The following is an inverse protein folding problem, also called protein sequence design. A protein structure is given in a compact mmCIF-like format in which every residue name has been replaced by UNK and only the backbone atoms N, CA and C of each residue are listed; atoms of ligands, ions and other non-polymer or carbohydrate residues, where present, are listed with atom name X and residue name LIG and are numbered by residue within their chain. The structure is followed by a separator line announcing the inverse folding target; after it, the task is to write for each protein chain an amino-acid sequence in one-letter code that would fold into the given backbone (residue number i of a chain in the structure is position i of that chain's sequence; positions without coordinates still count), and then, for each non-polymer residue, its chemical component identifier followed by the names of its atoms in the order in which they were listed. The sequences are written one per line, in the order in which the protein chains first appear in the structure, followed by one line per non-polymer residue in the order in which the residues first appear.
data_IF_606694593283
#
_entry.id   IF_606694593283
#
_cell.length_a   1.000
_cell.length_b   1.000
_cell.length_c   1.000
_cell.angle_alpha   90.00
_cell.angle_beta   90.00
_cell.angle_gamma   90.00
#
_symmetry.space_group_name_H-M   'P 1'
#
loop_
_entity.id
_entity.type
_entity.pdbx_description
1 polymer ?
#
# COMPACT_ATOMS: atom_id res chain seq x y z
N UNK A 1 0.42 -8.06 -15.39
CA UNK A 1 1.12 -7.01 -15.07
C UNK A 1 1.80 -6.93 -13.86
N UNK A 2 3.31 -6.27 -14.70
CA UNK A 2 4.20 -5.96 -13.28
C UNK A 2 3.77 -4.90 -12.59
N UNK A 3 3.06 -4.74 -11.35
CA UNK A 3 3.05 -4.03 -10.51
C UNK A 3 4.08 -3.08 -9.50
N UNK A 4 4.56 -1.88 -10.28
CA UNK A 4 5.97 -1.63 -9.49
C UNK A 4 5.90 -0.88 -8.15
N UNK A 5 6.61 -1.72 -7.44
CA UNK A 5 6.25 -0.52 -6.07
C UNK A 5 6.50 0.50 -5.96
N UNK A 6 5.58 1.39 -5.66
CA UNK A 6 5.17 2.93 -5.58
C UNK A 6 6.27 3.47 -4.19
N UNK A 7 6.52 4.87 -4.44
CA UNK A 7 7.94 5.27 -3.53
C UNK A 7 6.71 5.15 -1.73
N UNK A 8 7.27 5.66 -0.77
CA UNK A 8 6.64 5.58 0.37
C UNK A 8 5.29 6.59 0.12
N UNK A 9 5.43 7.67 -0.32
CA UNK A 9 4.98 8.93 -0.30
C UNK A 9 3.63 9.09 -1.06
N UNK A 10 3.97 8.14 -2.47
CA UNK A 10 2.36 7.52 -2.95
C UNK A 10 2.04 6.59 -2.61
N UNK A 11 2.75 5.68 -1.56
CA UNK A 11 1.56 4.63 -0.94
C UNK A 11 0.74 5.34 -0.02
N UNK A 12 1.28 6.48 0.59
CA UNK A 12 0.16 7.36 1.69
C UNK A 12 -0.59 7.81 0.98
N UNK A 13 -0.81 8.18 -0.03
CA UNK A 13 -2.10 8.84 -0.97
C UNK A 13 -2.89 7.84 -1.26
N UNK A 14 -2.03 6.40 -1.49
CA UNK A 14 -3.22 4.78 -2.18
C UNK A 14 -3.90 4.77 -0.38
N UNK A 15 -3.36 4.42 0.43
CA UNK A 15 -4.19 4.43 1.88
C UNK A 15 -5.11 5.21 2.35
N UNK A 16 -4.73 6.77 2.05
CA UNK A 16 -6.46 7.68 1.78
C UNK A 16 -7.32 7.08 0.67
N UNK A 17 -7.01 6.58 -0.49
CA UNK A 17 -7.77 6.35 -0.95
C UNK A 17 -8.65 5.09 -0.97
N UNK A 18 -7.38 3.51 -0.71
CA UNK A 18 -8.18 2.42 -0.37
C UNK A 18 -9.32 2.96 1.25
N UNK A 19 -8.92 4.08 2.51
CA UNK A 19 -10.18 3.69 3.76
C UNK A 19 -11.01 4.99 2.95
N UNK A 20 -10.91 5.17 1.77
CA UNK A 20 -12.08 6.41 1.75
C UNK A 20 -14.00 5.86 1.48
N UNK A 21 -14.12 6.74 1.10
CA UNK A 21 -15.64 6.10 0.12
C UNK A 21 -15.12 6.37 -1.23
N UNK A 22 -15.48 5.15 -2.04
CA UNK A 22 -15.29 5.03 -3.53
C UNK A 22 -16.57 5.74 -4.56
N UNK A 23 -16.40 6.37 -5.20
CA UNK A 23 -14.77 6.75 -5.82
C UNK A 23 -15.09 8.46 -5.06
N UNK A 24 -13.37 8.56 -4.76
CA UNK A 24 -12.85 9.63 -3.56
C UNK A 24 -12.45 10.74 -4.37
N UNK A 25 -12.89 12.27 -4.08
CA UNK A 25 -12.69 13.44 -4.40
C UNK A 25 -11.55 14.09 -4.11
N UNK A 26 -10.83 14.94 -5.18
CA UNK A 26 -9.36 15.42 -4.88
C UNK A 26 -9.65 16.34 -3.77
N UNK A 27 -10.38 16.80 -3.58
CA UNK A 27 -10.53 17.56 -2.17
C UNK A 27 -10.38 17.07 -0.86
N UNK A 28 -11.11 15.84 -0.56
CA UNK A 28 -11.19 15.35 0.35
C UNK A 28 -10.00 14.39 0.35
N UNK A 29 -9.39 13.87 -0.27
CA UNK A 29 -7.84 13.44 -0.40
C UNK A 29 -6.91 14.22 0.23
N UNK A 30 -6.95 15.90 -0.41
CA UNK A 30 -6.07 16.98 -0.02
C UNK A 30 -6.38 17.72 1.25
N UNK A 31 -7.63 17.12 1.84
CA UNK A 31 -7.74 17.88 3.24
C UNK A 31 -7.52 16.85 4.22
N UNK A 32 -7.57 15.37 3.71
CA UNK A 32 -7.02 14.56 4.82
C UNK A 32 -5.52 14.46 4.76
N UNK A 33 -4.89 14.53 3.77
CA UNK A 33 -3.16 14.60 3.63
C UNK A 33 -2.72 15.83 4.40
N UNK A 34 -3.71 16.77 3.58
CA UNK A 34 -3.44 18.41 4.36
C UNK A 34 -3.00 18.37 5.98
N UNK A 35 -4.32 17.55 6.66
CA UNK A 35 -4.52 17.51 8.00
C UNK A 35 -3.42 15.83 8.67
N UNK A 36 -3.30 15.40 8.31
CA UNK A 36 -2.66 14.32 8.51
C UNK A 36 -0.46 14.34 8.49
N UNK A 37 -0.48 15.06 7.44
CA UNK A 37 1.11 15.17 6.78
C UNK A 37 1.41 15.91 6.48
N UNK A 38 0.57 17.77 6.70
CA UNK A 38 0.86 18.80 6.55
C UNK A 38 1.49 18.71 4.79
N UNK A 39 1.21 18.02 4.12
CA UNK A 39 1.32 18.44 2.49
C UNK A 39 0.53 19.40 1.90
N UNK A 40 1.62 20.39 0.93
CA UNK A 40 0.69 20.97 -0.12
C UNK A 40 0.16 20.39 -0.95
N UNK A 41 -0.57 21.21 -1.28
CA UNK A 41 -2.10 20.40 -2.69
C UNK A 41 -1.30 20.51 -3.85
N UNK A 42 -0.12 21.33 -4.26
CA UNK A 42 0.45 20.82 -5.51
C UNK A 42 1.66 19.66 -5.51
N UNK A 43 2.04 19.12 -4.18
CA UNK A 43 2.60 17.79 -3.77
C UNK A 43 1.55 16.55 -3.90
N UNK A 44 0.81 17.12 -3.89
CA UNK A 44 -0.50 15.81 -3.77
C UNK A 44 -1.26 15.56 -4.91
N UNK A 45 -1.55 16.63 -5.52
CA UNK A 45 -1.93 16.95 -7.23
C UNK A 45 -0.91 16.16 -8.17
N UNK A 46 0.38 16.11 -7.54
CA UNK A 46 1.30 16.19 -7.97
C UNK A 46 2.02 14.59 -7.81
N UNK A 47 1.74 13.73 -6.98
CA UNK A 47 1.74 12.28 -6.25
C UNK A 47 0.40 11.91 -7.09
N UNK A 48 -0.87 12.31 -7.05
CA UNK A 48 -2.31 11.95 -7.86
C UNK A 48 -1.84 11.50 -9.38
N UNK A 49 -1.36 12.47 -10.04
CA UNK A 49 -0.50 12.55 -11.28
C UNK A 49 0.08 11.36 -11.92
N UNK A 50 0.75 11.08 -10.63
CA UNK A 50 1.99 10.00 -11.03
C UNK A 50 1.30 8.25 -10.92
N UNK A 51 0.28 8.39 -9.78
CA UNK A 51 -0.67 7.20 -9.68
C UNK A 51 -1.62 7.07 -10.74
N UNK A 52 -2.08 7.75 -11.13
CA UNK A 52 -3.03 8.02 -12.42
C UNK A 52 -2.19 7.39 -13.63
N UNK A 53 -0.94 8.04 -13.70
CA UNK A 53 -0.02 7.82 -14.42
C UNK A 53 0.40 6.00 -14.78
N UNK A 54 0.95 5.65 -13.69
CA UNK A 54 1.50 4.29 -13.22
C UNK A 54 -0.11 3.27 -13.64
N UNK A 55 -1.59 3.94 -13.72
CA UNK A 55 -2.58 3.05 -13.72
C UNK A 55 -2.96 2.29 -12.44
N UNK A 56 -2.71 3.25 -11.16
CA UNK A 56 -2.72 2.36 -9.70
C UNK A 56 -4.50 2.99 -9.53
N UNK A 57 -4.66 4.53 -10.15
CA UNK A 57 -5.94 5.00 -9.74
C UNK A 57 -6.46 5.23 -10.96
N UNK A 58 -7.73 5.41 -11.37
CA UNK A 58 -8.75 6.38 -12.62
C UNK A 58 -8.97 7.31 -12.14
N UNK A 59 -8.56 8.39 -13.08
CA UNK A 59 -8.91 9.89 -12.45
C UNK A 59 -9.80 10.10 -13.83
N UNK A 60 -11.26 10.51 -12.67
CA UNK A 60 -12.47 11.06 -13.73
C UNK A 60 -12.84 12.61 -13.39
N UNK A 61 -12.74 13.32 -14.20
CA UNK A 61 -12.93 14.91 -14.14
C UNK A 61 -14.11 14.97 -14.44
N UNK A 62 -14.49 15.30 -13.38
CA UNK A 62 -15.74 16.18 -12.92
C UNK A 62 -16.19 17.54 -13.61
N UNK A 63 -17.24 17.97 -13.69
CA UNK A 63 -17.59 19.54 -14.26
C UNK A 63 -16.36 20.63 -13.23
N UNK A 64 -16.24 20.37 -11.74
CA UNK A 64 -15.57 21.36 -11.11
C UNK A 64 -14.78 20.84 -9.79
N UNK A 65 -14.59 19.12 -10.29
CA UNK A 65 -13.61 18.43 -9.01
C UNK A 65 -13.17 16.99 -9.92
N UNK A 66 -12.59 16.90 -9.38
CA UNK A 66 -11.84 15.34 -10.44
C UNK A 66 -11.61 14.65 -8.97
N UNK A 67 -12.45 12.91 -9.61
CA UNK A 67 -12.54 11.56 -8.73
C UNK A 67 -11.90 10.72 -9.19
N UNK A 68 -11.18 10.36 -8.24
CA UNK A 68 -10.39 8.95 -8.06
C UNK A 68 -10.46 7.76 -7.81
N UNK A 69 -10.38 6.91 -8.25
CA UNK A 69 -11.07 5.13 -8.21
C UNK A 69 -9.94 4.67 -8.15
N UNK A 70 -9.60 3.45 -7.36
CA UNK A 70 -8.46 2.67 -6.79
C UNK A 70 -8.35 2.00 -8.60
N UNK A 71 -7.73 1.91 -9.04
CA UNK A 71 -7.88 0.20 -10.12
C UNK A 71 -6.30 -0.96 -9.18
N UNK A 72 -5.53 -0.71 -8.41
CA UNK A 72 -4.80 -1.88 -7.97
C UNK A 72 -5.91 -1.56 -6.47
N UNK A 73 -6.12 -2.98 -6.01
CA UNK A 73 -6.75 -2.87 -4.61
C UNK A 73 -5.72 -2.96 -3.39
N UNK A 74 -6.23 -2.63 -2.03
CA UNK A 74 -4.87 -2.52 -1.29
C UNK A 74 -4.43 -4.11 -1.10
N UNK A 75 -5.36 -5.27 -1.38
CA UNK A 75 -5.01 -6.64 -1.25
C UNK A 75 -4.43 -7.02 -2.69
N UNK A 76 -4.63 -6.83 -3.52
CA UNK A 76 -3.93 -7.21 -4.41
C UNK A 76 -2.43 -6.19 -4.48
N UNK A 77 -1.97 -5.13 -4.04
CA UNK A 77 -1.05 -4.67 -3.69
C UNK A 77 -0.03 -4.92 -2.79
N UNK A 78 -0.38 -5.24 -1.27
CA UNK A 78 0.12 -6.00 -0.30
C UNK A 78 0.37 -7.61 -0.65
N UNK A 79 -0.69 -7.83 -1.90
CA UNK A 79 -0.31 -9.81 -2.25
C UNK A 79 1.32 -9.66 -2.93
N UNK A 80 1.39 -8.36 -3.70
CA UNK A 80 2.31 -7.94 -5.01
C UNK A 80 3.43 -7.59 -4.04
N UNK A 81 3.12 -6.76 -3.73
CA UNK A 81 5.00 -6.29 -2.60
C UNK A 81 4.96 -7.42 -1.57
N UNK A 82 4.50 -8.04 -1.36
CA UNK A 82 5.07 -9.44 -0.23
C UNK A 82 5.51 -10.33 -1.00
N UNK A 83 5.02 -10.72 -2.20
CA UNK A 83 5.26 -11.76 -2.62
C UNK A 83 6.97 -11.36 -3.26
N UNK A 84 6.56 -10.01 -4.10
CA UNK A 84 8.12 -9.26 -4.63
C UNK A 84 9.02 -8.87 -3.58
N UNK A 85 8.65 -8.84 -2.57
CA UNK A 85 9.42 -8.19 -1.44
C UNK A 85 10.44 -9.79 -0.78
N UNK A 86 9.37 -10.96 -0.24
CA UNK A 86 9.50 -12.01 -0.24
C UNK A 86 10.88 -12.98 -0.95
N UNK A 87 10.71 -12.66 -2.71
CA UNK A 87 11.27 -12.97 -3.65
C UNK A 87 12.94 -12.62 -3.52
N UNK A 88 12.80 -11.15 -3.59
CA UNK A 88 13.96 -10.83 -3.53
C UNK A 88 14.74 -10.08 -2.45
N UNK A 89 14.26 -10.25 -1.50
CA UNK A 89 14.52 -9.49 0.11
C UNK A 89 15.43 -11.26 0.44
N UNK A 90 14.34 -12.25 0.43
CA UNK A 90 14.42 -13.53 1.57
C UNK A 90 14.53 -14.34 0.62
N UNK A 91 15.18 -14.54 -1.05
CA UNK A 91 14.67 -15.32 -2.02
C UNK A 91 13.47 -16.52 -1.86
N UNK A 92 12.51 -16.36 -2.09
CA UNK A 92 11.56 -16.99 -1.18
C UNK A 92 11.71 -18.07 -0.36
N UNK A 93 12.62 -17.60 0.55
CA UNK A 93 12.85 -18.29 1.85
C UNK A 93 12.09 -18.42 3.19
N UNK A 94 10.98 -18.73 3.89
CA UNK A 94 10.19 -18.60 4.75
C UNK A 94 11.33 -18.58 5.87
N UNK A 95 12.33 -19.83 5.77
CA UNK A 95 13.01 -19.94 6.92
C UNK A 95 14.11 -18.44 7.36
N UNK A 96 14.54 -17.87 5.69
CA UNK A 96 15.50 -16.62 5.85
C UNK A 96 14.71 -15.43 6.64
N UNK A 97 13.60 -15.11 6.38
CA UNK A 97 12.55 -14.23 6.60
C UNK A 97 11.82 -14.26 8.68
N UNK A 98 11.79 -16.00 8.83
CA UNK A 98 11.36 -15.96 10.01
C UNK A 98 12.72 -15.80 10.93
N UNK A 99 14.23 -16.24 10.26
CA UNK A 99 15.11 -15.85 11.11
C UNK A 99 15.52 -14.53 11.15
N UNK A 100 15.44 -13.36 10.22
CA UNK A 100 15.99 -11.82 10.75
C UNK A 100 14.87 -11.49 10.93
N UNK A 101 13.43 -11.90 11.49
CA UNK A 101 12.12 -11.54 11.98
C UNK A 101 12.93 -11.68 13.73
N UNK A 102 13.53 -13.02 14.37
CA UNK A 102 13.47 -13.57 15.65
C UNK A 102 15.15 -12.81 15.76
N UNK A 103 16.07 -12.76 14.81
CA UNK A 103 17.19 -11.85 15.15
C UNK A 103 17.16 -10.20 15.47
N UNK A 104 16.00 -9.64 14.96
CA UNK A 104 15.21 -8.13 15.29
C UNK A 104 14.31 -7.94 16.37
N UNK A 105 14.62 -9.51 17.13
CA UNK A 105 13.45 -9.18 18.21
C UNK A 105 11.74 -8.53 17.66
N UNK A 106 11.42 -9.01 16.18
CA UNK A 106 10.49 -8.67 16.04
C UNK A 106 9.00 -9.83 16.42
N UNK A 107 9.51 -10.88 16.32
CA UNK A 107 8.83 -12.25 16.48
C UNK A 107 9.34 -12.85 17.84
N UNK A 108 7.84 -13.45 18.91
CA UNK A 108 8.34 -13.69 20.14
C UNK A 108 8.21 -15.39 20.21
N UNK A 109 8.80 -16.18 20.73
CA UNK A 109 8.75 -17.59 20.69
C UNK A 109 7.10 -17.92 20.70
N UNK A 110 5.94 -17.16 21.12
CA UNK A 110 5.13 -16.99 21.44
C UNK A 110 4.14 -17.03 19.98
N UNK A 111 4.94 -16.24 19.18
CA UNK A 111 4.17 -15.77 18.47
C UNK A 111 4.57 -17.25 17.19
N UNK A 112 5.78 -17.60 16.86
CA UNK A 112 5.90 -18.44 16.40
C UNK A 112 5.35 -20.27 16.71
N UNK A 113 4.71 -19.96 17.78
CA UNK A 113 3.68 -20.96 18.55
C UNK A 113 2.58 -20.99 17.98
N UNK A 114 1.91 -20.36 17.86
CA UNK A 114 0.72 -19.57 17.36
C UNK A 114 0.82 -19.82 15.37
N UNK A 115 2.14 -19.47 15.66
CA UNK A 115 2.19 -20.00 13.44
C UNK A 115 1.90 -21.17 13.46
N UNK A 116 3.15 -21.61 14.71
CA UNK A 116 2.83 -23.26 14.09
C UNK A 116 1.73 -24.26 14.03
N UNK A 117 0.87 -23.84 15.04
CA UNK A 117 -0.49 -24.03 15.41
C UNK A 117 -1.43 -23.81 14.22
N UNK A 118 -1.68 -23.00 13.60
CA UNK A 118 -1.91 -22.44 12.70
C UNK A 118 -1.92 -22.98 10.62
N UNK A 119 -0.44 -23.71 10.98
CA UNK A 119 0.05 -24.11 9.95
C UNK A 119 -0.82 -25.84 10.26
N UNK A 120 -0.54 -26.38 11.72
CA UNK A 120 -0.77 -27.60 11.07
C UNK A 120 -2.27 -28.29 11.44
N UNK A 121 -3.05 -26.98 11.39
CA UNK A 121 -4.59 -27.26 11.66
C UNK A 121 -5.46 -26.78 10.20
N UNK A 122 -4.33 -26.57 9.23
CA UNK A 122 -4.62 -26.35 7.79
C UNK A 122 -4.68 -27.36 7.00
#
# INVERSE_FOLDING_TARGET
MSIMKIPESELEVMKVIWGGEIPISSKEIIKILEEKKCWKNTTILTLLSRLAKKKFIAAAKGKKITYYTPIVTENEYLGLETRDFFKKVHGSSLKSFITTLHDNNDITEDDLDKLDKWIRNR
#
